data_IF_360031841581
#
_entry.id   IF_360031841581
#
_cell.length_a   1.000
_cell.length_b   1.000
_cell.length_c   1.000
_cell.angle_alpha   90.00
_cell.angle_beta   90.00
_cell.angle_gamma   90.00
#
_symmetry.space_group_name_H-M   'P 1'
#
loop_
_entity.id
_entity.type
_entity.pdbx_description
1 polymer ?
#
# COMPACT_ATOMS: atom_id res chain seq x y z
N UNK A 1 0.72 -4.03 -20.42
CA UNK A 1 -0.22 -4.26 -18.96
C UNK A 1 0.15 -4.11 -17.76
N UNK A 2 -0.07 -3.05 -16.78
CA UNK A 2 0.48 -2.74 -15.85
C UNK A 2 -0.04 -3.15 -14.23
N UNK A 3 0.13 -3.77 -13.42
CA UNK A 3 -0.47 -3.96 -12.33
C UNK A 3 0.18 -2.57 -11.13
N UNK A 4 -0.58 -2.01 -10.48
CA UNK A 4 -0.47 -1.57 -9.14
C UNK A 4 -1.05 -1.67 -7.91
N UNK A 5 0.03 -2.23 -7.03
CA UNK A 5 -0.32 -2.61 -5.26
C UNK A 5 -0.38 -1.21 -4.87
N UNK A 6 -1.07 -0.68 -4.00
CA UNK A 6 -1.19 -0.08 -2.82
C UNK A 6 -1.44 -0.33 -1.44
N UNK A 7 -0.50 -0.59 -0.56
CA UNK A 7 -0.50 -0.85 0.61
C UNK A 7 -0.47 -0.15 1.66
N UNK A 8 -0.41 -0.56 2.76
CA UNK A 8 -1.18 0.30 3.94
C UNK A 8 0.39 0.19 4.69
N UNK A 9 0.62 0.88 5.33
CA UNK A 9 2.13 0.60 6.17
C UNK A 9 3.75 0.28 5.13
N UNK A 10 4.40 0.57 5.86
CA UNK A 10 5.70 0.49 5.04
C UNK A 10 6.87 -0.96 5.87
N UNK A 11 6.81 -1.93 4.52
CA UNK A 11 7.87 -2.92 4.77
C UNK A 11 9.39 -2.23 5.86
N UNK A 12 9.23 -2.80 6.93
CA UNK A 12 10.57 -2.47 7.77
C UNK A 12 11.51 -3.72 7.98
N UNK A 13 11.33 -4.76 8.16
CA UNK A 13 12.16 -5.77 7.89
C UNK A 13 12.81 -6.15 6.20
N UNK A 14 14.18 -6.51 6.37
CA UNK A 14 15.13 -6.47 4.88
C UNK A 14 15.01 -8.10 4.13
N UNK A 15 14.64 -8.40 5.38
CA UNK A 15 14.04 -9.87 4.12
C UNK A 15 13.01 -9.72 3.48
N UNK A 16 12.14 -9.55 4.10
CA UNK A 16 11.11 -8.76 3.51
C UNK A 16 10.83 -8.47 2.03
N UNK A 17 11.69 -7.35 1.98
CA UNK A 17 11.74 -6.53 0.71
C UNK A 17 13.00 -7.15 0.06
N UNK A 18 13.89 -7.97 0.32
CA UNK A 18 14.55 -8.68 -0.69
C UNK A 18 13.43 -10.01 -0.97
N UNK A 19 12.68 -10.14 -0.50
CA UNK A 19 11.72 -11.50 -1.10
C UNK A 19 10.91 -10.62 -2.23
N UNK A 20 10.40 -9.33 -2.05
CA UNK A 20 9.19 -8.67 -3.03
C UNK A 20 10.14 -8.12 -4.24
N UNK A 21 11.53 -7.74 -3.78
CA UNK A 21 12.44 -7.56 -5.00
C UNK A 21 12.84 -8.77 -5.81
N UNK A 22 12.76 -10.00 -5.14
CA UNK A 22 12.81 -11.48 -6.17
C UNK A 22 11.35 -11.74 -7.15
N UNK A 23 10.47 -11.52 -6.02
CA UNK A 23 9.63 -11.64 -7.42
C UNK A 23 8.84 -10.53 -8.09
N UNK A 24 9.27 -8.86 -7.64
CA UNK A 24 9.32 -8.53 -8.78
C UNK A 24 10.24 -8.67 -9.93
N UNK A 25 11.39 -9.01 -9.77
CA UNK A 25 12.18 -9.52 -10.97
C UNK A 25 11.45 -10.67 -11.98
N UNK A 26 10.86 -11.61 -10.81
CA UNK A 26 10.34 -12.79 -11.90
C UNK A 26 9.12 -12.22 -12.49
N UNK A 27 8.54 -11.08 -12.42
CA UNK A 27 7.55 -10.31 -12.83
C UNK A 27 7.51 -9.50 -14.08
N UNK A 28 8.61 -9.18 -13.86
CA UNK A 28 9.32 -7.77 -15.13
C UNK A 28 8.87 -8.49 -16.15
N UNK A 29 9.24 -9.85 -16.92
CA UNK A 29 8.96 -9.56 -18.26
C UNK A 29 7.90 -10.04 -18.60
N UNK A 30 5.97 -10.20 -17.61
CA UNK A 30 5.11 -10.66 -17.72
C UNK A 30 4.24 -9.12 -17.82
N UNK A 31 4.82 -8.20 -17.11
CA UNK A 31 4.31 -7.06 -16.37
C UNK A 31 5.01 -5.63 -15.85
N UNK A 32 4.37 -4.54 -16.26
CA UNK A 32 5.33 -3.52 -15.07
C UNK A 32 4.09 -3.11 -13.87
N UNK A 33 5.24 -4.22 -12.61
CA UNK A 33 4.63 -3.72 -11.34
C UNK A 33 5.02 -2.39 -10.70
N UNK A 34 4.10 -1.98 -10.03
CA UNK A 34 4.37 -1.14 -9.27
C UNK A 34 3.69 -0.89 -7.51
N UNK A 35 4.68 -0.87 -6.61
CA UNK A 35 4.07 -0.62 -5.48
C UNK A 35 4.13 0.73 -5.14
N UNK A 36 3.55 0.82 -4.48
CA UNK A 36 3.02 2.00 -3.60
C UNK A 36 2.39 1.86 -2.04
N UNK A 37 3.54 2.49 -0.95
CA UNK A 37 3.43 1.89 0.08
C UNK A 37 2.73 3.50 0.65
N UNK A 38 1.62 3.48 1.28
CA UNK A 38 0.73 4.46 2.33
C UNK A 38 1.08 4.65 3.51
N UNK A 39 1.57 5.50 4.54
CA UNK A 39 1.18 5.61 5.66
C UNK A 39 0.32 4.69 6.55
N UNK A 40 0.51 4.03 7.17
CA UNK A 40 -0.40 4.14 8.35
C UNK A 40 -0.92 4.53 9.59
N UNK A 41 -2.11 4.85 9.57
CA UNK A 41 -2.22 5.81 11.10
C UNK A 41 -2.33 5.13 12.65
N UNK A 42 -1.55 5.84 13.06
CA UNK A 42 -1.36 5.81 14.35
C UNK A 42 -2.69 5.56 14.93
N UNK A 43 -2.90 4.13 16.15
CA UNK A 43 -3.95 4.49 16.49
C UNK A 43 -3.01 4.22 18.16
N UNK A 44 -3.45 4.70 19.50
CA UNK A 44 -3.62 4.41 20.96
C UNK A 44 -4.01 2.66 20.65
N UNK A 45 -3.24 2.18 21.97
CA UNK A 45 -3.52 0.95 22.29
C UNK A 45 -4.93 -0.07 22.41
N UNK A 46 -5.82 1.10 22.96
CA UNK A 46 -7.24 0.87 23.19
C UNK A 46 -7.91 2.04 22.71
N UNK A 47 -8.28 1.57 21.19
CA UNK A 47 -8.57 2.71 20.04
C UNK A 47 -10.07 2.78 20.68
N UNK A 48 -10.91 3.57 20.59
CA UNK A 48 -12.31 4.26 20.88
C UNK A 48 -13.20 3.54 18.96
N UNK A 49 -13.83 3.13 19.03
CA UNK A 49 -14.84 2.69 17.49
C UNK A 49 -14.57 3.90 16.17
N UNK A 50 -15.00 5.35 17.47
CA UNK A 50 -14.42 6.48 16.50
C UNK A 50 -13.27 6.69 15.95
N UNK A 51 -12.17 6.59 16.61
CA UNK A 51 -10.93 6.60 16.20
C UNK A 51 -10.52 5.43 15.41
N UNK A 52 -11.04 4.50 15.19
CA UNK A 52 -10.27 2.74 14.19
C UNK A 52 -11.20 3.49 13.11
N UNK A 53 -12.48 4.32 13.08
CA UNK A 53 -12.94 4.83 11.77
C UNK A 53 -12.58 5.72 11.01
N UNK A 54 -11.68 6.78 12.13
CA UNK A 54 -11.45 7.95 11.33
C UNK A 54 -9.77 7.36 10.51
N UNK A 55 -9.20 6.32 11.56
CA UNK A 55 -7.82 5.85 10.57
C UNK A 55 -8.23 5.58 9.35
N UNK A 56 -9.75 4.46 9.48
CA UNK A 56 -9.57 3.89 8.39
C UNK A 56 -10.12 5.11 6.75
N UNK A 57 -11.12 5.75 7.47
CA UNK A 57 -11.28 6.83 6.37
C UNK A 57 -10.02 7.45 6.04
N UNK A 58 -8.98 7.95 6.68
CA UNK A 58 -7.82 8.70 6.08
C UNK A 58 -6.74 7.61 5.82
N UNK A 59 -6.99 6.66 5.45
CA UNK A 59 -6.23 5.30 5.24
C UNK A 59 -6.62 5.64 3.79
N UNK A 60 -8.10 5.20 3.55
CA UNK A 60 -8.79 4.94 2.69
C UNK A 60 -8.54 6.44 1.86
N UNK A 61 -8.78 7.40 2.29
CA UNK A 61 -8.10 8.89 1.23
C UNK A 61 -6.67 8.70 0.69
N UNK A 62 -5.77 8.66 1.64
CA UNK A 62 -5.08 8.01 1.24
C UNK A 62 -4.70 6.83 0.17
N UNK A 63 -5.09 6.00 0.44
CA UNK A 63 -5.02 4.66 -1.25
C UNK A 63 -6.01 5.56 -2.73
N UNK A 64 -6.65 6.35 -1.95
CA UNK A 64 -7.80 7.06 -3.12
C UNK A 64 -6.74 7.80 -3.73
N UNK A 65 -5.84 8.56 -3.23
CA UNK A 65 -4.84 9.34 -3.85
C UNK A 65 -4.38 9.01 -4.50
N UNK A 66 -3.68 7.63 -4.73
CA UNK A 66 -2.67 6.65 -5.77
C UNK A 66 -3.05 6.10 -6.26
N UNK A 67 -4.91 6.06 -6.57
CA UNK A 67 -5.69 5.18 -7.69
C UNK A 67 -5.43 6.16 -9.20
N UNK A 68 -4.95 5.46 -9.98
CA UNK A 68 -4.36 6.48 -11.25
C UNK A 68 -6.01 6.59 -12.19
N UNK A 69 -6.24 7.85 -12.78
CA UNK A 69 -7.60 8.52 -13.01
C UNK A 69 -7.81 7.36 -14.35
N UNK A 70 -9.22 6.86 -14.71
CA UNK A 70 -9.16 6.08 -15.78
C UNK A 70 -9.26 6.89 -16.83
N UNK A 71 -8.36 6.89 -17.50
CA UNK A 71 -8.21 7.79 -19.11
C UNK A 71 -9.78 7.49 -19.27
N UNK A 72 -10.42 8.70 -19.75
CA UNK A 72 -11.49 8.97 -20.47
C UNK A 72 -11.89 8.38 -21.78
#
# INVERSE_FOLDING_TARGET
>A
MQIRMITVGKLKEQYWKDAVKEYCKRLEPYTRLEIVEVAEERLPENPSRAEIRQALDKEGESIRRQIPAVPS
#
